data_IF_397917910322
#
_entry.id   IF_397917910322
#
_cell.length_a   1.000
_cell.length_b   1.000
_cell.length_c   1.000
_cell.angle_alpha   90.00
_cell.angle_beta   90.00
_cell.angle_gamma   90.00
#
_symmetry.space_group_name_H-M   'P 1'
#
loop_
_entity.id
_entity.type
_entity.pdbx_description
1 polymer ?
#
# COMPACT_ATOMS: atom_id res chain seq x y z
N UNK A 1 1.63 9.03 -3.57
CA UNK A 1 -0.17 8.81 -4.00
C UNK A 1 -1.16 9.50 -3.16
N UNK A 2 -2.05 9.75 -4.30
CA UNK A 2 -3.26 10.94 -3.37
C UNK A 2 -4.46 9.87 -3.07
N UNK A 3 -5.12 10.05 -1.86
CA UNK A 3 -6.59 9.39 -1.91
C UNK A 3 -7.48 9.27 -2.99
N UNK A 4 -7.44 10.38 -3.60
CA UNK A 4 -8.43 10.47 -4.63
C UNK A 4 -8.36 9.09 -5.44
N UNK A 5 -6.52 9.29 -6.31
CA UNK A 5 -6.52 8.22 -7.24
C UNK A 5 -6.76 7.23 -6.72
N UNK A 6 -6.25 6.83 -5.35
CA UNK A 6 -6.78 5.19 -4.58
C UNK A 6 -7.81 5.17 -4.67
N UNK A 7 -9.11 6.14 -4.31
CA UNK A 7 -10.09 6.14 -4.64
C UNK A 7 -10.70 5.62 -6.10
N UNK A 8 -10.09 5.77 -7.20
CA UNK A 8 -10.73 5.79 -8.33
C UNK A 8 -10.35 4.45 -9.09
N UNK A 9 -9.35 4.04 -8.15
CA UNK A 9 -9.11 2.49 -8.72
C UNK A 9 -9.90 1.37 -8.02
N UNK A 10 -10.67 0.04 -9.11
CA UNK A 10 -10.95 -1.09 -8.54
C UNK A 10 -10.46 -2.20 -7.48
N UNK A 11 -10.94 -2.31 -6.87
CA UNK A 11 -10.55 -3.68 -5.72
C UNK A 11 -9.27 -4.57 -6.37
N UNK A 12 -9.53 -4.92 -6.96
CA UNK A 12 -8.67 -5.81 -8.02
C UNK A 12 -7.25 -5.03 -8.47
N UNK A 13 -7.56 -3.95 -8.69
CA UNK A 13 -6.12 -2.79 -8.85
C UNK A 13 -5.52 -2.54 -7.75
N UNK A 14 -6.66 -2.28 -6.62
CA UNK A 14 -5.86 -1.88 -5.32
C UNK A 14 -5.19 -2.89 -4.68
N UNK A 15 -5.78 -4.71 -4.56
CA UNK A 15 -5.09 -5.25 -4.36
C UNK A 15 -3.50 -5.88 -4.93
N UNK A 16 -4.00 -5.83 -6.46
CA UNK A 16 -2.52 -5.96 -7.03
C UNK A 16 -1.53 -4.83 -6.97
N UNK A 17 -1.92 -3.60 -6.48
CA UNK A 17 -0.63 -2.54 -6.41
C UNK A 17 -0.44 -2.79 -4.69
N UNK A 18 -1.29 -2.77 -4.13
CA UNK A 18 -0.77 -3.66 -2.24
C UNK A 18 0.26 -4.59 -2.74
N UNK A 19 -0.23 -5.58 -3.19
CA UNK A 19 1.05 -6.30 -3.54
C UNK A 19 2.28 -6.61 -3.67
N UNK A 20 2.26 -5.61 -5.22
CA UNK A 20 3.58 -4.84 -5.90
C UNK A 20 4.33 -3.60 -4.68
N UNK A 21 3.49 -2.87 -3.93
CA UNK A 21 4.08 -2.41 -2.65
C UNK A 21 4.79 -2.96 -1.73
N UNK A 22 3.80 -4.29 -0.85
CA UNK A 22 4.85 -5.06 -0.25
C UNK A 22 5.81 -5.66 -0.55
N UNK A 23 5.88 -5.93 -1.98
CA UNK A 23 7.17 -6.73 -2.44
C UNK A 23 8.32 -5.66 -2.39
N UNK A 24 7.89 -4.63 -2.64
CA UNK A 24 9.10 -3.60 -2.50
C UNK A 24 9.17 -2.91 -0.98
N UNK A 25 8.05 -3.00 -0.20
CA UNK A 25 9.08 -2.67 1.04
C UNK A 25 9.43 -4.21 1.24
N UNK A 26 9.35 -4.68 1.09
CA UNK A 26 10.72 -6.61 1.44
C UNK A 26 11.95 -5.82 1.33
N UNK A 27 11.57 -5.70 -0.10
CA UNK A 27 13.15 -5.89 -0.74
C UNK A 27 14.01 -4.15 -0.44
N UNK A 28 13.19 -3.04 -0.04
CA UNK A 28 13.90 -2.17 0.90
C UNK A 28 14.25 -2.83 2.28
N UNK A 29 13.58 -3.44 3.10
CA UNK A 29 13.82 -4.10 4.43
C UNK A 29 15.17 -4.79 4.42
N UNK A 30 15.49 -5.87 3.15
CA UNK A 30 16.59 -6.66 2.91
C UNK A 30 17.52 -5.44 2.54
N UNK A 31 17.57 -4.91 1.82
CA UNK A 31 18.82 -3.48 2.07
C UNK A 31 18.83 -2.66 3.36
N UNK A 32 17.86 -3.02 3.74
CA UNK A 32 18.50 -1.97 5.23
C UNK A 32 19.26 -2.72 6.25
N UNK A 33 19.24 -3.94 6.04
CA UNK A 33 19.75 -5.45 6.93
C UNK A 33 21.05 -5.23 6.42
N UNK A 34 20.96 -5.79 5.33
CA UNK A 34 22.80 -5.44 4.55
C UNK A 34 23.87 -4.08 4.16
N UNK A 35 22.47 -3.27 4.41
CA UNK A 35 23.63 -2.19 4.75
C UNK A 35 23.16 -1.14 3.89
N UNK A 36 22.78 -1.55 2.48
CA UNK A 36 23.11 -0.90 1.17
C UNK A 36 21.75 0.26 0.99
N UNK A 37 20.93 0.41 1.75
CA UNK A 37 19.57 1.34 1.56
C UNK A 37 19.90 2.38 2.30
N UNK A 38 20.16 3.62 0.95
CA UNK A 38 20.28 5.34 1.19
C UNK A 38 19.48 5.59 1.29
N UNK A 39 17.81 5.02 0.36
CA UNK A 39 16.87 5.70 0.61
C UNK A 39 15.90 5.77 1.04
N UNK A 40 15.93 6.39 2.66
CA UNK A 40 14.73 6.10 3.41
C UNK A 40 13.21 6.96 3.74
N UNK A 41 13.74 7.76 2.61
CA UNK A 41 12.04 8.49 2.09
C UNK A 41 11.21 7.58 1.39
N UNK A 42 12.06 6.77 0.71
CA UNK A 42 11.11 5.89 -0.09
C UNK A 42 10.83 4.73 0.57
N UNK A 43 11.43 4.67 2.24
CA UNK A 43 10.80 3.44 2.78
C UNK A 43 9.37 4.20 3.57
N UNK A 44 9.46 5.10 4.04
CA UNK A 44 8.38 5.59 4.71
C UNK A 44 7.01 6.07 3.61
N UNK A 45 7.26 6.45 2.24
CA UNK A 45 6.29 6.91 0.95
C UNK A 45 5.35 5.17 1.13
N UNK A 46 6.45 4.33 0.50
CA UNK A 46 5.73 2.74 0.46
C UNK A 46 4.97 2.27 1.71
N UNK A 47 5.27 2.25 3.09
CA UNK A 47 4.79 2.68 3.71
C UNK A 47 3.23 3.16 4.35
N UNK A 48 3.23 4.45 3.63
CA UNK A 48 2.43 5.55 3.56
C UNK A 48 1.12 4.83 2.87
N UNK A 49 1.63 4.48 1.84
CA UNK A 49 0.63 4.11 0.48
C UNK A 49 0.43 2.36 0.89
N UNK A 50 0.64 2.04 1.26
CA UNK A 50 0.53 0.43 1.61
C UNK A 50 -0.46 0.76 2.70
N UNK A 51 -0.42 2.21 3.77
CA UNK A 51 -1.81 2.10 4.79
C UNK A 51 -2.79 2.66 4.02
N UNK A 52 -2.76 3.52 3.55
CA UNK A 52 -3.96 4.08 2.37
C UNK A 52 -4.35 3.17 1.44
N UNK A 53 -3.86 2.32 1.05
CA UNK A 53 -4.60 1.14 0.60
C UNK A 53 -5.27 0.09 1.15
N UNK A 54 -4.73 -0.41 2.25
CA UNK A 54 -5.40 -1.10 3.35
C UNK A 54 -6.63 -0.50 3.96
N UNK A 55 -6.31 0.92 4.28
CA UNK A 55 -7.78 1.82 4.94
C UNK A 55 -8.95 1.89 3.86
N UNK A 56 -8.55 2.01 2.71
CA UNK A 56 -9.59 1.70 1.80
C UNK A 56 -10.10 0.66 1.00
N UNK A 57 -9.36 -0.45 1.10
CA UNK A 57 -10.52 -1.56 1.15
C UNK A 57 -11.14 -2.01 2.40
N UNK A 58 -10.46 -1.68 3.14
CA UNK A 58 -11.26 -1.48 5.14
C UNK A 58 -12.67 -1.17 4.91
N UNK A 59 -12.23 -0.01 4.51
CA UNK A 59 -14.13 1.32 4.38
C UNK A 59 -14.58 0.33 3.10
N UNK A 60 -14.48 0.33 1.93
CA UNK A 60 -15.06 -0.66 1.11
C UNK A 60 -15.88 -2.04 1.80
N UNK A 61 -14.98 -3.21 1.95
CA UNK A 61 -15.27 -4.04 3.09
C UNK A 61 -16.68 -3.76 3.92
N UNK A 62 -16.14 -2.40 4.81
CA UNK A 62 -17.27 -2.55 5.94
C UNK A 62 -18.54 -1.86 5.24
N UNK A 63 -18.87 -0.76 4.18
CA UNK A 63 -19.46 -0.79 3.36
C UNK A 63 -20.61 -1.78 3.03
N UNK A 64 -19.68 -2.56 2.29
CA UNK A 64 -20.10 -4.20 1.70
C UNK A 64 -21.01 -4.52 2.78
N UNK A 65 -20.43 -4.66 3.61
CA UNK A 65 -20.80 -4.96 5.28
C UNK A 65 -22.78 -4.91 6.03
N UNK A 66 -22.12 -3.28 5.51
CA UNK A 66 -23.54 -2.98 6.06
C UNK A 66 -24.67 -2.75 5.13
N UNK A 67 -24.21 -2.64 3.78
CA UNK A 67 -25.21 -2.50 2.77
C UNK A 67 -26.10 -3.97 2.87
N UNK A 68 -25.62 -4.92 3.27
CA UNK A 68 -25.92 -6.38 3.25
C UNK A 68 -27.12 -6.60 4.67
#
# INVERSE_FOLDING_TARGET
MKAEDVRAKSDDELKEQLLDLRKEAFNLRFQSVSGQLENTARVREVRRDVGRIKTILNERSRTAAKAS
#
